data_IF_870409574856
#
_entry.id   IF_870409574856
#
_cell.length_a   1.000
_cell.length_b   1.000
_cell.length_c   1.000
_cell.angle_alpha   90.00
_cell.angle_beta   90.00
_cell.angle_gamma   90.00
#
_symmetry.space_group_name_H-M   'P 1'
#
loop_
_entity.id
_entity.type
_entity.pdbx_description
1 polymer ?
#
# COMPACT_ATOMS: atom_id res chain seq x y z
N UNK A 1 -4.06 -26.98 2.57
CA UNK A 1 -3.27 -26.83 4.02
C UNK A 1 -2.20 -26.03 4.36
N UNK A 2 -1.76 -25.01 5.19
CA UNK A 2 -1.06 -24.24 4.63
C UNK A 2 0.38 -24.71 4.78
N UNK A 3 1.31 -24.42 3.37
CA UNK A 3 2.99 -24.56 3.51
C UNK A 3 3.50 -23.62 4.52
N UNK A 4 4.54 -24.51 5.09
CA UNK A 4 4.96 -23.68 5.92
C UNK A 4 6.04 -22.86 5.13
N UNK A 5 6.34 -22.59 4.30
CA UNK A 5 7.05 -21.67 3.44
C UNK A 5 6.34 -20.42 2.85
N UNK A 6 5.31 -20.31 3.02
CA UNK A 6 4.24 -19.82 2.63
C UNK A 6 4.25 -18.59 4.23
N UNK A 7 3.84 -19.37 5.39
CA UNK A 7 4.61 -18.66 6.72
C UNK A 7 5.53 -17.89 6.81
N UNK A 8 6.62 -18.78 6.84
CA UNK A 8 7.82 -17.99 6.42
C UNK A 8 8.13 -16.86 5.98
N UNK A 9 7.70 -16.90 4.71
CA UNK A 9 7.80 -15.79 3.99
C UNK A 9 6.92 -14.62 3.85
N UNK A 10 5.60 -14.79 4.92
CA UNK A 10 4.80 -13.99 5.51
C UNK A 10 5.64 -13.35 6.78
N UNK A 11 5.99 -14.17 7.22
CA UNK A 11 6.71 -13.64 8.37
C UNK A 11 7.55 -12.67 8.16
N UNK A 12 8.86 -13.24 7.37
CA UNK A 12 10.06 -12.72 7.24
C UNK A 12 9.28 -11.02 6.28
N UNK A 13 8.31 -11.01 5.34
CA UNK A 13 7.48 -9.50 5.02
C UNK A 13 7.56 -8.88 5.88
N UNK A 14 6.63 -9.28 6.96
CA UNK A 14 6.25 -8.24 8.22
C UNK A 14 6.98 -8.02 8.80
N UNK A 15 8.16 -8.96 9.61
CA UNK A 15 9.62 -8.52 9.93
C UNK A 15 10.30 -7.61 8.91
N UNK A 16 10.17 -7.30 7.82
CA UNK A 16 11.48 -6.50 6.89
C UNK A 16 10.56 -5.52 6.93
N UNK A 17 9.33 -5.22 7.23
CA UNK A 17 8.45 -3.67 6.84
C UNK A 17 9.12 -2.82 7.85
N UNK A 18 9.28 -1.59 7.38
CA UNK A 18 9.64 0.11 8.00
C UNK A 18 8.51 0.59 8.41
N UNK A 19 8.62 0.54 9.53
CA UNK A 19 7.27 1.75 10.53
C UNK A 19 7.67 3.02 10.81
N UNK A 20 7.20 3.99 10.28
CA UNK A 20 7.46 5.60 10.17
C UNK A 20 6.17 6.09 10.73
N UNK A 21 6.24 7.57 10.76
CA UNK A 21 4.78 8.11 11.22
C UNK A 21 4.25 8.60 10.13
N UNK A 22 4.47 8.16 8.90
CA UNK A 22 3.88 8.33 7.63
C UNK A 22 2.99 6.97 7.03
N UNK A 23 3.66 6.06 7.52
CA UNK A 23 2.83 4.52 7.09
C UNK A 23 3.86 3.62 7.36
N UNK A 24 3.81 2.51 6.45
CA UNK A 24 4.51 1.07 6.89
C UNK A 24 5.17 0.83 5.48
N UNK A 25 6.59 0.82 5.14
CA UNK A 25 6.82 0.14 3.50
C UNK A 25 7.79 -0.14 3.77
N UNK A 26 8.45 -0.91 2.43
CA UNK A 26 9.72 -1.97 2.16
C UNK A 26 10.52 -0.49 1.16
N UNK A 27 11.92 -1.19 1.80
CA UNK A 27 12.57 -0.28 1.11
C UNK A 27 13.83 -1.30 0.46
N UNK A 28 14.38 -0.86 -0.77
CA UNK A 28 15.33 -1.90 -1.81
C UNK A 28 16.86 -1.55 -0.95
N UNK A 29 17.54 -2.32 -1.17
CA UNK A 29 18.96 -2.48 -0.64
C UNK A 29 19.49 -1.24 -1.46
N UNK A 30 19.46 -1.60 -3.02
CA UNK A 30 19.75 -0.77 -3.62
C UNK A 30 18.76 -0.49 -5.07
N UNK A 31 18.92 0.51 -6.03
CA UNK A 31 17.37 0.97 -7.28
C UNK A 31 18.39 -0.43 -8.23
N UNK A 32 17.37 -1.42 -8.77
CA UNK A 32 18.05 -1.20 -10.44
C UNK A 32 16.65 -0.77 -10.73
N UNK A 33 17.81 -0.10 -11.83
CA UNK A 33 17.88 0.64 -13.02
C UNK A 33 16.83 -0.14 -13.94
N UNK A 34 17.38 -1.31 -14.13
CA UNK A 34 16.95 -2.23 -15.21
C UNK A 34 15.46 -3.01 -15.25
N UNK A 35 15.37 -3.35 -13.68
CA UNK A 35 14.15 -3.77 -13.19
C UNK A 35 13.01 -2.31 -12.88
N UNK A 36 13.87 -1.16 -12.81
CA UNK A 36 12.93 -0.17 -12.56
C UNK A 36 12.43 -0.15 -11.40
N UNK A 37 12.81 -0.69 -10.59
CA UNK A 37 12.47 -1.32 -9.07
C UNK A 37 12.94 0.10 -8.40
N UNK A 38 11.68 0.37 -6.87
CA UNK A 38 11.61 1.34 -6.37
C UNK A 38 10.97 0.73 -5.08
N UNK A 39 10.72 1.44 -3.97
CA UNK A 39 10.23 1.57 -2.72
C UNK A 39 8.74 1.76 -2.82
N UNK A 40 8.28 2.03 -3.78
CA UNK A 40 7.01 2.67 -4.21
C UNK A 40 6.29 1.16 -4.81
N UNK A 41 7.01 0.63 -5.81
CA UNK A 41 7.33 -0.87 -6.25
C UNK A 41 6.68 -1.98 -5.44
N UNK A 42 8.10 -2.39 -4.72
CA UNK A 42 8.15 -2.70 -3.39
C UNK A 42 6.84 -3.06 -2.55
N UNK A 43 6.74 -1.61 -2.02
CA UNK A 43 5.90 -1.67 -1.33
C UNK A 43 4.22 -2.25 -1.53
N UNK A 44 3.97 -1.74 -2.96
CA UNK A 44 2.45 -2.21 -3.60
C UNK A 44 2.66 -3.28 -3.74
N UNK A 45 3.38 -4.19 -4.10
CA UNK A 45 3.87 -5.87 -3.71
C UNK A 45 3.47 -6.26 -2.81
N UNK A 46 4.17 -5.73 -2.12
CA UNK A 46 4.05 -6.19 -0.28
C UNK A 46 2.63 -6.27 0.27
N UNK A 47 1.81 -5.03 -0.16
CA UNK A 47 0.75 -4.73 0.35
C UNK A 47 -0.55 -6.02 -0.59
N UNK A 48 -0.02 -5.93 -1.93
CA UNK A 48 -1.08 -7.10 -3.13
C UNK A 48 -0.53 -8.16 -2.34
N UNK A 49 0.98 -8.86 -1.68
CA UNK A 49 0.50 -10.32 -1.40
C UNK A 49 0.06 -9.95 -0.02
N UNK A 50 0.07 -9.04 0.75
CA UNK A 50 -0.79 -9.38 2.61
C UNK A 50 -2.36 -9.72 2.08
N UNK A 51 -2.56 -8.45 1.41
CA UNK A 51 -4.27 -8.48 0.74
C UNK A 51 -4.70 -9.94 0.49
N UNK A 52 -4.24 -10.43 -0.48
CA UNK A 52 -4.51 -11.69 -1.15
C UNK A 52 -3.83 -12.88 0.25
N UNK A 53 -3.04 -12.87 1.03
CA UNK A 53 -2.40 -13.87 1.55
C UNK A 53 -2.81 -14.23 2.73
N UNK A 54 -2.98 -12.55 3.44
CA UNK A 54 -3.46 -12.34 4.95
C UNK A 54 -4.40 -11.04 4.99
N UNK A 55 -5.51 -10.66 4.57
CA UNK A 55 -6.10 -10.12 4.61
C UNK A 55 -6.59 -8.86 6.00
N UNK A 56 -6.12 -9.72 6.94
CA UNK A 56 -6.97 -9.27 7.96
C UNK A 56 -5.81 -8.72 9.08
N UNK A 57 -4.37 -8.56 8.27
CA UNK A 57 -3.02 -8.16 8.50
C UNK A 57 -3.01 -6.57 8.89
N UNK A 58 -2.69 -6.47 10.05
CA UNK A 58 -3.16 -4.98 11.19
C UNK A 58 -2.46 -3.94 10.16
N UNK A 59 -1.27 -4.07 9.29
CA UNK A 59 -0.31 -3.18 9.26
C UNK A 59 -0.84 -2.67 7.81
N UNK A 60 -1.86 -3.86 7.12
CA UNK A 60 -2.41 -2.87 5.69
C UNK A 60 -2.67 -1.78 5.51
N UNK A 61 -3.84 -1.20 6.61
CA UNK A 61 -4.13 0.05 6.28
C UNK A 61 -2.69 1.38 6.44
N UNK A 62 -1.60 0.85 7.44
CA UNK A 62 -0.77 1.59 7.27
C UNK A 62 0.41 2.00 5.99
N UNK A 63 0.12 0.59 5.59
CA UNK A 63 0.71 0.77 3.92
C UNK A 63 0.25 1.06 2.85
N UNK A 64 -0.99 1.09 2.81
CA UNK A 64 -2.34 1.86 2.29
C UNK A 64 -1.81 3.52 2.44
N UNK A 65 -1.98 4.05 3.86
CA UNK A 65 -1.56 5.11 3.55
C UNK A 65 -0.17 5.66 3.34
N UNK A 66 0.91 4.58 3.45
CA UNK A 66 2.35 5.09 3.19
C UNK A 66 2.20 5.44 1.56
N UNK A 67 1.59 4.35 0.79
CA UNK A 67 1.18 4.61 -0.82
C UNK A 67 0.63 5.83 -1.17
N UNK A 68 -0.43 6.27 -0.27
CA UNK A 68 -1.29 7.26 -0.61
C UNK A 68 -0.66 8.96 -0.07
N UNK A 69 0.81 8.96 0.40
CA UNK A 69 1.26 10.02 0.55
C UNK A 69 2.47 10.10 -0.19
N UNK A 70 3.11 8.36 -0.75
CA UNK A 70 3.71 8.28 -1.79
C UNK A 70 3.68 9.16 -2.89
N UNK A 71 2.21 8.95 -3.01
CA UNK A 71 1.64 9.44 -4.33
C UNK A 71 2.00 10.97 -4.79
N UNK A 72 2.12 11.99 -5.56
CA UNK A 72 2.79 12.82 -6.28
C UNK A 72 1.43 13.77 -7.49
N UNK A 73 -0.10 13.71 -6.78
CA UNK A 73 -0.78 14.22 -8.11
C UNK A 73 -1.47 13.02 -8.40
N UNK A 74 -1.75 13.16 -10.08
CA UNK A 74 -2.85 11.89 -10.01
C UNK A 74 -1.26 10.72 -10.33
N UNK A 75 -0.45 10.47 -10.21
CA UNK A 75 0.57 9.34 -10.45
C UNK A 75 1.48 9.32 -9.17
N UNK A 76 1.97 7.98 -9.37
CA UNK A 76 3.34 7.45 -8.86
C UNK A 76 4.54 8.01 -9.54
N UNK A 77 6.08 8.29 -9.55
CA UNK A 77 7.12 8.74 -9.98
C UNK A 77 7.32 8.13 -11.49
N UNK A 78 6.39 6.62 -11.63
CA UNK A 78 6.82 6.00 -12.61
C UNK A 78 5.50 5.08 -13.44
N UNK A 79 5.36 4.86 -14.74
CA UNK A 79 4.28 4.12 -15.29
C UNK A 79 4.18 2.37 -14.33
N UNK A 80 5.37 1.72 -13.71
CA UNK A 80 5.40 0.96 -13.23
C UNK A 80 5.42 1.13 -12.12
N UNK A 81 4.84 2.32 -10.62
CA UNK A 81 5.05 2.23 -9.56
C UNK A 81 3.32 2.51 -9.77
N UNK A 82 2.60 3.41 -10.36
CA UNK A 82 1.50 3.51 -10.61
C UNK A 82 0.65 2.38 -10.82
N UNK A 83 1.00 1.73 -11.98
CA UNK A 83 0.11 0.35 -12.22
C UNK A 83 0.56 -0.77 -10.69
N UNK A 84 1.79 -0.82 -10.72
CA UNK A 84 1.81 -1.94 -9.26
C UNK A 84 1.02 -0.79 -8.00
N UNK A 85 0.72 0.15 -8.22
CA UNK A 85 0.10 1.08 -6.59
C UNK A 85 -1.48 0.51 -6.99
N UNK A 86 -1.93 1.43 -8.44
CA UNK A 86 -3.21 0.94 -8.78
C UNK A 86 -3.88 -0.39 -7.98
N UNK A 87 -3.03 -1.30 -8.67
CA UNK A 87 -3.55 -2.77 -8.85
C UNK A 87 -3.87 -3.03 -7.35
N UNK A 88 -2.81 -3.40 -6.64
CA UNK A 88 -2.23 -2.82 -5.08
C UNK A 88 -3.78 -2.22 -3.85
N UNK A 89 -3.99 -1.02 -4.35
CA UNK A 89 -4.86 -0.71 -3.65
C UNK A 89 -6.27 -0.54 -4.50
N UNK A 90 -7.06 -1.58 -5.49
CA UNK A 90 -7.55 -1.48 -6.08
C UNK A 90 -8.38 -2.99 -5.55
N UNK A 91 -7.33 -3.79 -5.32
CA UNK A 91 -7.37 -5.05 -4.05
C UNK A 91 -8.01 -5.05 -2.84
N UNK A 92 -7.25 -3.99 -2.14
CA UNK A 92 -7.87 -3.65 -0.73
C UNK A 92 -8.96 -2.92 -1.28
N UNK A 93 -9.23 -1.91 -1.43
CA UNK A 93 -10.96 -1.32 -2.08
C UNK A 93 -11.85 -2.55 -1.93
N UNK A 94 -11.56 -3.74 -2.91
CA UNK A 94 -12.33 -4.79 -2.99
C UNK A 94 -12.34 -5.26 -1.93
N UNK A 95 -11.20 -5.80 -1.36
CA UNK A 95 -11.27 -6.50 0.23
C UNK A 95 -12.26 -6.19 1.00
N UNK A 96 -12.22 -4.64 1.42
CA UNK A 96 -12.69 -4.12 2.55
C UNK A 96 -13.99 -3.47 2.37
N UNK A 97 -14.72 -3.68 1.00
CA UNK A 97 -15.63 -3.19 0.51
C UNK A 97 -16.08 -1.53 0.19
N UNK A 98 -14.78 -0.87 0.15
CA UNK A 98 -15.01 0.74 0.58
C UNK A 98 -15.78 0.94 -1.00
N UNK A 99 -15.48 0.49 -2.31
CA UNK A 99 -16.37 1.03 -3.16
C UNK A 99 -17.37 1.40 -3.45
N UNK A 100 -17.96 0.97 -2.15
CA UNK A 100 -19.65 1.29 -1.89
C UNK A 100 -19.85 1.94 -0.80
N UNK A 101 -18.85 2.83 -0.97
CA UNK A 101 -18.65 4.53 0.49
C UNK A 101 -19.72 5.50 -0.27
N UNK A 102 -20.90 5.63 0.29
CA UNK A 102 -21.95 6.54 0.39
C UNK A 102 -21.08 7.82 1.41
N UNK A 103 -20.55 8.66 1.03
CA UNK A 103 -20.02 9.47 2.20
C UNK A 103 -20.95 10.97 1.88
N UNK A 104 -21.22 11.70 3.14
CA UNK A 104 -21.14 13.11 2.90
C UNK A 104 -20.13 14.02 3.89
N UNK A 105 -19.52 14.81 3.14
CA UNK A 105 -18.14 15.53 3.49
C UNK A 105 -19.02 17.34 3.32
N UNK A 106 -18.65 17.68 3.92
CA UNK A 106 -18.25 19.47 4.24
C UNK A 106 -16.86 19.65 4.99
N UNK A 107 -16.46 20.73 4.36
CA UNK A 107 -15.02 21.44 4.83
C UNK A 107 -15.03 22.94 5.14
N UNK A 108 -15.48 22.87 6.62
CA UNK A 108 -14.74 24.47 6.96
C UNK A 108 -13.60 25.17 6.86
N UNK A 109 -13.81 26.42 6.31
CA UNK A 109 -12.34 26.94 6.71
C UNK A 109 -12.63 28.26 7.26
N UNK A 110 -11.71 28.59 8.07
CA UNK A 110 -12.15 29.74 9.53
C UNK A 110 -13.77 29.69 9.96
N UNK A 111 -14.03 28.73 10.16
CA UNK A 111 -15.38 28.36 10.58
C UNK A 111 -17.06 28.38 9.81
N UNK A 112 -16.31 29.02 7.94
CA UNK A 112 -17.41 28.83 7.36
C UNK A 112 -17.53 27.72 6.53
N UNK A 113 -18.39 26.77 6.51
CA UNK A 113 -18.69 25.63 5.45
C UNK A 113 -18.43 26.21 4.33
N UNK A 114 -17.46 25.68 3.18
CA UNK A 114 -17.74 25.67 1.89
C UNK A 114 -17.92 24.52 1.02
#
# INVERSE_FOLDING_TARGET
AGDARLKTLLSDLNNAAIVSATGVHWEEAARDSWAFSSDTCSSAIALQALVRLDPQNQIIPNVVRWLMVARRGDIWLTTQESVWGLLALTDWMTTTGELNGAYDYAVWLNGNER
#
